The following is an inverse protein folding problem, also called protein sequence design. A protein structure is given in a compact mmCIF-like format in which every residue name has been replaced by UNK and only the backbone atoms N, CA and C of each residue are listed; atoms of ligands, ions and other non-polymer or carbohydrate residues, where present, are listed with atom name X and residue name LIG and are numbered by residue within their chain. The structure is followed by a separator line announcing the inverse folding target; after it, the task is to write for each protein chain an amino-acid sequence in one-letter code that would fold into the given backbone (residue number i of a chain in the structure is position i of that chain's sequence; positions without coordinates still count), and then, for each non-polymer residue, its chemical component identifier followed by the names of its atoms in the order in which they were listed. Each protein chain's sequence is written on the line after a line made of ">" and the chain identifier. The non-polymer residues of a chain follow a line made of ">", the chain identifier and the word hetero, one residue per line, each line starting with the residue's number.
data_IF_327710230175
#
_entry.id   IF_327710230175
#
_cell.length_a   1.000
_cell.length_b   1.000
_cell.length_c   1.000
_cell.angle_alpha   90.00
_cell.angle_beta   90.00
_cell.angle_gamma   90.00
#
_symmetry.space_group_name_H-M   'P 1'
#
loop_
_entity.id
_entity.type
_entity.pdbx_description
1 polymer ?
#
# COMPACT_ATOMS: atom_id res chain seq x y z
N UNK A 1 -41.36 -60.25 -39.80
CA UNK A 1 -40.52 -59.57 -39.06
C UNK A 1 -40.51 -57.63 -38.93
N UNK A 2 -40.91 -57.41 -37.80
CA UNK A 2 -41.16 -56.16 -37.63
C UNK A 2 -39.76 -54.67 -37.16
N UNK A 3 -39.15 -54.07 -38.22
CA UNK A 3 -37.83 -53.77 -37.91
C UNK A 3 -38.77 -52.17 -36.92
N UNK A 4 -38.15 -52.30 -35.54
CA UNK A 4 -38.13 -51.28 -35.05
C UNK A 4 -37.27 -49.85 -35.03
N UNK A 5 -37.78 -48.71 -35.50
CA UNK A 5 -37.18 -47.46 -35.36
C UNK A 5 -36.58 -47.20 -34.15
N UNK A 6 -35.70 -47.08 -33.07
CA UNK A 6 -35.18 -45.74 -32.39
C UNK A 6 -34.87 -44.59 -32.86
N UNK A 7 -35.92 -43.56 -32.51
CA UNK A 7 -35.22 -42.25 -32.45
C UNK A 7 -34.59 -41.66 -31.27
N UNK A 8 -33.66 -41.46 -31.29
CA UNK A 8 -32.77 -40.92 -30.38
C UNK A 8 -32.69 -39.54 -30.71
N UNK A 9 -33.27 -39.01 -29.68
CA UNK A 9 -33.45 -36.71 -29.31
C UNK A 9 -32.54 -36.57 -28.53
N UNK A 10 -31.34 -36.46 -29.32
CA UNK A 10 -30.58 -35.32 -28.92
C UNK A 10 -30.67 -34.25 -27.96
N UNK A 11 -30.84 -34.57 -26.71
CA UNK A 11 -30.52 -33.14 -25.78
C UNK A 11 -28.87 -32.25 -26.27
N UNK A 12 -29.56 -31.14 -26.90
CA UNK A 12 -28.29 -29.98 -26.78
C UNK A 12 -28.30 -29.15 -25.49
N UNK A 13 -27.41 -30.05 -24.43
CA UNK A 13 -27.32 -28.57 -23.32
C UNK A 13 -26.79 -27.41 -24.00
N UNK A 14 -27.51 -26.22 -24.27
CA UNK A 14 -26.62 -24.65 -24.51
C UNK A 14 -26.06 -24.51 -23.19
N UNK A 15 -24.62 -24.97 -22.66
CA UNK A 15 -24.21 -24.27 -21.64
C UNK A 15 -23.71 -22.30 -22.10
N UNK A 16 -24.66 -21.65 -21.35
CA UNK A 16 -24.02 -20.16 -20.88
C UNK A 16 -23.23 -20.25 -20.41
N UNK A 17 -21.70 -19.85 -20.88
CA UNK A 17 -20.77 -19.24 -20.62
C UNK A 17 -21.19 -18.23 -20.22
N UNK A 18 -20.82 -17.60 -18.92
CA UNK A 18 -20.93 -16.74 -18.34
C UNK A 18 -19.41 -15.46 -19.00
N UNK A 19 -20.46 -14.56 -19.49
CA UNK A 19 -19.38 -13.68 -19.79
C UNK A 19 -17.74 -13.29 -19.21
N UNK A 20 -16.99 -13.38 -19.54
CA UNK A 20 -15.82 -12.70 -18.45
C UNK A 20 -16.22 -11.22 -17.73
N UNK A 21 -15.96 -11.11 -16.51
CA UNK A 21 -16.46 -9.42 -16.16
C UNK A 21 -15.21 -8.50 -16.37
N UNK A 22 -15.83 -7.44 -17.44
CA UNK A 22 -15.09 -6.63 -18.16
C UNK A 22 -14.38 -5.75 -16.60
N UNK A 23 -15.54 -5.59 -15.57
CA UNK A 23 -14.46 -5.19 -14.52
C UNK A 23 -13.51 -5.72 -14.07
N UNK A 24 -13.09 -6.77 -13.98
CA UNK A 24 -11.77 -7.62 -13.22
C UNK A 24 -11.15 -7.48 -14.17
N UNK A 25 -11.20 -7.54 -15.98
CA UNK A 25 -10.10 -7.02 -16.93
C UNK A 25 -9.61 -5.95 -16.57
N UNK A 26 -10.16 -4.80 -16.49
CA UNK A 26 -9.82 -3.22 -16.69
C UNK A 26 -9.18 -3.15 -15.04
N UNK A 27 -9.63 -3.96 -14.01
CA UNK A 27 -8.64 -3.78 -12.39
C UNK A 27 -7.21 -4.87 -12.58
N UNK A 28 -7.05 -5.89 -13.79
CA UNK A 28 -5.89 -6.32 -13.47
C UNK A 28 -4.92 -5.54 -14.84
N UNK A 29 -5.10 -5.38 -15.61
CA UNK A 29 -4.65 -4.14 -16.65
C UNK A 29 -4.17 -3.04 -16.01
N UNK A 30 -4.90 -2.42 -15.09
CA UNK A 30 -4.44 -1.40 -14.50
C UNK A 30 -3.44 -1.37 -13.45
N UNK A 31 -3.32 -2.48 -12.47
CA UNK A 31 -2.33 -3.56 -11.72
C UNK A 31 -1.12 -3.63 -12.52
N UNK A 32 -1.28 -3.58 -13.49
CA UNK A 32 0.26 -4.06 -14.67
C UNK A 32 0.71 -2.91 -14.85
N UNK A 33 0.06 -1.75 -14.59
CA UNK A 33 0.86 -0.04 -15.07
C UNK A 33 1.24 0.20 -13.86
N UNK A 34 1.09 0.36 -12.39
CA UNK A 34 1.95 0.92 -11.54
C UNK A 34 2.03 -0.13 -10.18
N UNK A 35 2.64 0.04 -9.23
CA UNK A 35 2.52 -0.69 -8.08
C UNK A 35 1.21 -0.55 -7.39
N UNK A 36 0.82 -1.63 -6.75
CA UNK A 36 -0.29 -1.47 -5.89
C UNK A 36 0.56 -1.50 -4.62
N UNK A 37 1.66 -2.00 -4.07
CA UNK A 37 2.43 -1.90 -3.00
C UNK A 37 3.73 -1.71 -3.71
N UNK A 38 5.05 -1.55 -2.30
CA UNK A 38 6.09 -1.45 -2.86
C UNK A 38 6.97 -2.66 -2.83
N UNK A 39 7.63 -2.41 -3.92
CA UNK A 39 8.61 -4.06 -4.14
C UNK A 39 9.72 -4.10 -3.05
N UNK A 40 9.70 -5.27 -2.47
CA UNK A 40 10.90 -5.23 -1.24
C UNK A 40 12.37 -5.85 -1.67
N UNK A 41 12.09 -5.89 -3.02
CA UNK A 41 13.64 -6.27 -3.59
C UNK A 41 14.11 -4.82 -3.68
N UNK A 42 13.55 -3.83 -3.66
CA UNK A 42 13.63 -2.26 -4.36
C UNK A 42 13.67 -1.33 -2.83
N UNK A 43 12.89 -1.85 -2.39
CA UNK A 43 11.87 -0.63 -1.17
C UNK A 43 11.85 -1.73 0.00
N UNK A 44 12.57 -2.02 0.75
CA UNK A 44 12.60 -2.92 1.82
C UNK A 44 12.25 -2.33 2.94
N UNK A 45 11.79 -0.71 3.21
CA UNK A 45 12.10 0.01 4.10
C UNK A 45 13.38 0.16 4.86
N UNK A 46 13.81 1.47 4.86
CA UNK A 46 14.53 1.99 5.44
C UNK A 46 14.26 3.27 6.86
N UNK A 47 14.70 2.93 8.10
CA UNK A 47 14.66 4.23 8.84
C UNK A 47 15.39 5.32 9.00
N UNK A 48 15.19 6.61 9.77
CA UNK A 48 15.98 7.11 9.59
C UNK A 48 17.20 7.03 10.72
N UNK A 49 18.73 7.30 9.90
CA UNK A 49 19.28 6.88 10.88
C UNK A 49 20.78 8.47 11.13
N UNK A 50 20.47 9.51 10.33
CA UNK A 50 21.16 10.19 10.65
C UNK A 50 19.56 11.71 10.82
N UNK A 51 18.98 11.73 11.93
CA UNK A 51 17.39 11.85 12.71
C UNK A 51 18.46 13.84 12.51
N UNK A 52 17.08 14.53 12.15
CA UNK A 52 17.78 16.55 12.47
C UNK A 52 16.69 16.80 14.31
N UNK A 53 16.12 15.54 14.27
CA UNK A 53 15.39 16.08 15.59
C UNK A 53 14.57 14.26 16.25
N UNK A 54 14.59 14.41 17.23
CA UNK A 54 13.64 13.48 18.23
C UNK A 54 12.11 13.98 18.37
N UNK A 55 11.33 13.05 17.36
CA UNK A 55 9.83 13.38 17.97
C UNK A 55 9.31 11.96 18.91
N UNK A 56 8.09 12.81 19.82
CA UNK A 56 6.65 11.95 20.56
C UNK A 56 7.58 11.59 21.98
N UNK A 57 6.37 11.30 22.59
CA UNK A 57 7.41 10.41 23.80
C UNK A 57 8.25 9.92 24.14
N UNK A 58 8.25 8.36 22.64
CA UNK A 58 8.90 7.77 22.64
C UNK A 58 10.40 8.24 22.19
N UNK A 59 10.84 9.49 21.22
CA UNK A 59 11.98 10.01 21.31
C UNK A 59 12.42 9.19 19.91
N UNK A 60 11.98 9.21 18.61
CA UNK A 60 11.43 8.72 17.72
C UNK A 60 12.66 9.51 16.72
N UNK A 61 13.71 8.82 16.42
CA UNK A 61 14.21 9.49 14.68
C UNK A 61 13.40 10.42 13.94
N UNK A 62 13.86 11.57 13.33
CA UNK A 62 13.12 12.16 12.51
C UNK A 62 13.63 12.58 11.54
N UNK A 63 13.52 12.65 10.57
CA UNK A 63 14.27 13.16 8.96
C UNK A 63 13.40 13.76 8.37
N UNK A 64 13.99 14.85 8.08
CA UNK A 64 13.30 15.91 7.34
C UNK A 64 12.92 15.47 5.96
N UNK A 65 11.74 15.91 5.41
CA UNK A 65 11.70 15.71 4.02
C UNK A 65 12.56 16.07 3.27
N UNK A 66 13.49 15.08 2.30
CA UNK A 66 14.36 15.87 1.65
C UNK A 66 14.72 14.94 0.13
N UNK A 67 13.71 14.70 -0.99
CA UNK A 67 14.03 13.92 -1.96
C UNK A 67 13.76 14.97 -2.97
N UNK A 68 15.04 14.99 -3.92
CA UNK A 68 15.19 16.25 -5.15
C UNK A 68 13.90 15.74 -5.97
N UNK A 69 13.71 16.51 -7.11
CA UNK A 69 13.20 15.99 -8.55
C UNK A 69 13.84 15.12 -9.24
N UNK A 70 15.22 14.98 -9.21
CA UNK A 70 16.14 13.60 -9.95
C UNK A 70 15.87 12.40 -8.93
N UNK A 71 15.70 12.52 -7.83
CA UNK A 71 15.95 11.37 -7.16
C UNK A 71 14.42 10.46 -7.84
N UNK A 72 13.41 11.50 -7.27
CA UNK A 72 11.85 11.39 -7.63
C UNK A 72 11.59 10.47 -9.42
N UNK A 73 12.43 11.28 -9.77
CA UNK A 73 12.67 10.56 -11.58
C UNK A 73 13.52 9.26 -11.52
N UNK A 74 14.39 9.24 -10.80
CA UNK A 74 14.99 7.78 -10.96
C UNK A 74 14.44 6.69 -10.22
N UNK A 75 13.71 6.92 -9.43
CA UNK A 75 12.81 5.82 -8.39
C UNK A 75 12.09 5.54 -9.67
N UNK A 76 11.24 6.42 -10.43
CA UNK A 76 9.94 6.28 -11.66
C UNK A 76 11.11 5.36 -12.53
N UNK A 77 11.84 5.93 -12.72
CA UNK A 77 12.46 5.15 -14.38
C UNK A 77 12.98 3.86 -13.38
N UNK A 78 13.15 3.48 -11.97
CA UNK A 78 14.39 2.28 -11.64
C UNK A 78 12.45 1.13 -11.65
N UNK A 79 12.03 1.38 -11.39
CA UNK A 79 10.16 0.96 -11.38
C UNK A 79 9.68 0.60 -12.64
N UNK A 80 9.80 1.25 -13.55
CA UNK A 80 9.58 0.58 -14.90
C UNK A 80 10.35 -0.38 -15.20
N UNK A 81 11.45 0.37 -15.43
CA UNK A 81 12.35 -0.91 -15.91
C UNK A 81 12.77 -2.19 -15.12
N UNK A 82 12.45 -2.03 -14.46
CA UNK A 82 12.36 -3.50 -13.09
C UNK A 82 11.21 -4.30 -13.26
N UNK A 83 10.23 -3.56 -13.19
CA UNK A 83 9.35 -4.63 -13.38
C UNK A 83 8.41 -4.52 -14.63
N UNK A 84 8.66 -3.68 -15.49
CA UNK A 84 7.78 -3.18 -16.61
C UNK A 84 6.65 -2.07 -16.24
N UNK A 85 6.48 -1.25 -15.27
CA UNK A 85 5.76 -0.34 -15.40
C UNK A 85 5.61 0.58 -16.39
N UNK A 86 4.34 1.13 -16.37
CA UNK A 86 4.41 2.82 -17.46
C UNK A 86 4.43 3.84 -16.44
N UNK A 87 4.57 4.17 -15.15
CA UNK A 87 4.54 5.52 -14.19
C UNK A 87 4.95 6.61 -15.19
N UNK A 88 6.25 6.19 -15.79
CA UNK A 88 6.64 7.59 -16.35
C UNK A 88 5.83 8.35 -18.10
N UNK A 89 4.75 7.14 -18.17
CA UNK A 89 3.81 7.57 -19.21
C UNK A 89 2.75 8.06 -18.74
N UNK A 90 2.76 8.16 -17.27
CA UNK A 90 0.92 8.29 -16.49
C UNK A 90 1.09 9.74 -15.85
N UNK A 91 -0.42 10.61 -15.90
CA UNK A 91 -0.31 11.71 -15.81
C UNK A 91 0.75 12.14 -14.60
N UNK A 92 1.27 13.38 -14.31
CA UNK A 92 1.80 13.33 -13.02
C UNK A 92 1.09 13.88 -11.72
N UNK A 93 -0.02 14.26 -11.80
CA UNK A 93 -1.28 13.99 -10.60
C UNK A 93 -1.50 13.10 -10.46
N UNK A 94 -1.25 11.96 -10.84
CA UNK A 94 -2.17 10.22 -10.54
C UNK A 94 -0.92 9.82 -9.79
N UNK A 95 0.20 9.75 -9.20
CA UNK A 95 1.12 9.36 -8.68
C UNK A 95 1.89 10.54 -7.76
N UNK A 96 2.32 9.71 -6.57
CA UNK A 96 3.33 10.49 -5.71
C UNK A 96 4.49 9.96 -5.85
N UNK A 97 5.94 9.94 -5.22
CA UNK A 97 6.73 9.87 -4.41
C UNK A 97 6.83 9.48 -3.24
N UNK A 98 6.01 8.77 -2.52
CA UNK A 98 6.04 8.23 -0.85
C UNK A 98 7.08 7.04 0.11
N UNK A 99 7.06 7.79 0.89
CA UNK A 99 7.70 6.61 2.07
C UNK A 99 6.94 5.68 2.43
N UNK A 100 7.95 4.13 2.38
CA UNK A 100 6.73 3.16 2.94
C UNK A 100 6.78 3.45 4.31
N UNK A 101 7.72 3.62 5.03
CA UNK A 101 7.96 3.96 6.19
C UNK A 101 7.92 5.05 6.22
N UNK A 102 6.84 5.73 6.83
CA UNK A 102 6.46 7.53 6.75
C UNK A 102 7.58 8.02 8.21
N UNK A 103 7.91 9.10 7.13
CA UNK A 103 8.68 10.02 7.94
C UNK A 103 8.37 10.25 9.68
N UNK A 104 7.15 10.66 9.85
CA UNK A 104 6.42 10.39 11.19
C UNK A 104 6.68 9.40 11.97
N UNK A 105 7.04 8.18 11.70
CA UNK A 105 7.22 7.03 12.13
C UNK A 105 8.86 6.58 11.90
N UNK A 106 9.57 7.74 11.92
CA UNK A 106 11.31 7.20 11.61
C UNK A 106 11.39 6.94 9.99
N UNK A 107 11.08 6.70 8.72
CA UNK A 107 11.57 6.83 8.13
C UNK A 107 12.54 7.36 7.51
N UNK A 108 13.27 6.88 6.84
CA UNK A 108 14.28 7.68 6.16
C UNK A 108 14.06 8.08 4.22
N UNK A 109 14.64 9.35 4.04
CA UNK A 109 14.60 9.56 2.07
C UNK A 109 15.17 8.66 1.62
N UNK A 110 16.29 7.52 2.45
CA UNK A 110 16.81 6.58 1.21
C UNK A 110 16.09 5.83 0.27
N UNK A 111 16.17 6.25 -1.08
CA UNK A 111 16.01 5.29 -2.42
C UNK A 111 14.93 3.89 -1.80
N UNK A 112 15.90 3.37 -0.96
CA UNK A 112 15.30 1.77 -0.47
C UNK A 112 14.17 1.80 0.47
N UNK A 113 13.76 3.34 0.85
CA UNK A 113 12.58 3.95 1.88
C UNK A 113 11.07 4.53 0.79
N UNK A 114 11.44 4.71 -0.67
CA UNK A 114 10.78 5.69 -1.24
C UNK A 114 10.21 4.77 -2.78
N UNK A 115 9.14 4.84 -3.08
CA UNK A 115 8.53 4.17 -3.98
C UNK A 115 7.35 4.75 -4.82
N UNK A 116 6.82 4.85 -6.11
CA UNK A 116 5.70 5.57 -6.79
C UNK A 116 4.35 4.86 -6.11
N UNK A 117 3.64 5.41 -5.53
CA UNK A 117 2.68 5.64 -5.04
C UNK A 117 1.21 6.19 -6.11
N UNK A 118 0.31 5.52 -6.30
CA UNK A 118 -0.78 6.00 -7.85
C UNK A 118 -1.70 6.51 -6.11
N UNK A 119 -2.44 7.15 -7.10
CA UNK A 119 -3.73 7.89 -6.12
C UNK A 119 -4.96 6.99 -5.52
N UNK A 120 -5.05 5.92 -6.23
CA UNK A 120 -5.99 4.79 -5.85
C UNK A 120 -5.59 3.92 -4.71
N UNK A 121 -3.87 4.00 -4.41
CA UNK A 121 -3.25 3.47 -2.98
C UNK A 121 -3.35 4.05 -2.11
N UNK A 122 -2.73 5.91 -2.09
CA UNK A 122 -2.63 6.96 -1.21
C UNK A 122 -3.64 7.24 -0.65
N UNK A 123 -4.73 7.45 -1.36
CA UNK A 123 -6.43 7.92 -1.33
C UNK A 123 -6.46 6.85 -0.18
N UNK A 124 -6.27 5.67 0.18
CA UNK A 124 -6.53 4.10 1.04
C UNK A 124 -5.60 4.82 2.04
N UNK A 125 -4.29 4.42 1.78
CA UNK A 125 -2.79 5.09 2.84
C UNK A 125 -3.01 6.00 3.87
N UNK A 126 -3.42 6.90 3.17
CA UNK A 126 -2.56 8.19 4.15
C UNK A 126 -3.62 8.51 4.96
N UNK A 127 -4.76 8.26 4.75
CA UNK A 127 -5.90 8.80 6.00
C UNK A 127 -5.44 7.42 7.23
N UNK A 128 -4.90 6.43 7.44
CA UNK A 128 -4.55 5.57 8.27
C UNK A 128 -3.09 6.29 8.93
N UNK A 129 -1.65 6.70 7.53
CA UNK A 129 -0.77 6.86 7.70
C UNK A 129 -0.95 8.20 9.23
N UNK A 130 -1.84 9.13 8.40
CA UNK A 130 -2.14 10.36 9.76
C UNK A 130 -2.79 10.15 10.77
N UNK A 131 -3.81 9.03 10.89
CA UNK A 131 -4.23 9.08 12.34
C UNK A 131 -3.19 8.19 13.19
N UNK A 132 -2.47 6.79 12.62
CA UNK A 132 -1.39 6.41 13.52
C UNK A 132 -0.22 7.39 13.79
N UNK A 133 0.01 8.21 13.22
CA UNK A 133 1.28 9.64 13.53
C UNK A 133 0.57 10.00 14.66
N UNK A 134 -0.90 10.72 14.66
CA UNK A 134 -1.35 11.54 15.56
C UNK A 134 -1.51 10.35 17.01
N UNK A 135 -1.70 9.25 17.02
CA UNK A 135 -1.75 8.30 18.28
C UNK A 135 0.01 8.18 18.65
N UNK A 136 0.64 8.30 18.02
CA UNK A 136 2.38 7.97 18.19
C UNK A 136 2.40 9.55 18.89
N UNK A 137 2.12 10.91 18.40
CA UNK A 137 2.05 12.33 18.74
C UNK A 137 1.38 12.25 20.24
N UNK A 138 0.38 11.47 20.72
CA UNK A 138 -0.05 11.47 21.87
C UNK A 138 0.54 10.26 22.46
N UNK A 139 1.28 9.61 22.15
CA UNK A 139 1.80 9.00 23.05
C UNK A 139 1.11 7.63 23.10
N UNK A 140 0.13 7.35 22.80
CA UNK A 140 -1.01 6.20 23.01
C UNK A 140 -0.49 5.04 21.75
N UNK A 141 -0.02 5.26 21.11
CA UNK A 141 0.82 4.09 20.26
C UNK A 141 2.66 4.06 19.57
N UNK A 142 2.72 2.89 20.20
CA UNK A 142 4.28 2.54 19.77
C UNK A 142 4.50 2.67 18.54
N UNK A 143 6.04 3.15 18.15
CA UNK A 143 6.38 3.42 16.95
C UNK A 143 6.89 1.76 15.90
N UNK A 144 6.73 1.27 16.53
CA UNK A 144 6.76 -0.88 15.83
C UNK A 144 5.50 -1.02 16.21
N UNK A 145 4.37 -0.48 16.12
CA UNK A 145 3.20 -1.19 16.28
C UNK A 145 2.25 -0.05 15.16
N UNK A 146 2.98 1.05 15.46
CA UNK A 146 2.57 1.70 13.71
C UNK A 146 3.10 1.66 12.34
N UNK A 147 4.22 1.09 12.88
CA UNK A 147 4.91 0.91 11.40
C UNK A 147 4.35 -0.46 11.25
N UNK A 148 4.25 -1.54 11.81
CA UNK A 148 3.78 -2.48 11.22
C UNK A 148 2.01 -2.45 10.88
N UNK A 149 1.17 -1.72 11.13
CA UNK A 149 0.04 -1.49 10.49
C UNK A 149 0.30 -0.34 9.14
N UNK A 150 0.66 0.34 9.07
CA UNK A 150 0.87 0.79 7.99
C UNK A 150 1.49 0.10 7.08
N UNK A 151 2.55 -0.51 7.22
CA UNK A 151 3.11 -1.28 6.38
C UNK A 151 1.99 -2.76 6.00
N UNK A 152 1.30 -3.31 6.55
CA UNK A 152 0.40 -4.20 6.69
C UNK A 152 -0.56 -3.79 5.40
N UNK A 153 -1.21 -2.38 5.61
CA UNK A 153 -2.06 -1.90 4.52
C UNK A 153 -1.26 -1.25 3.56
N UNK A 154 0.13 -1.09 3.45
CA UNK A 154 0.68 -0.87 2.13
C UNK A 154 0.86 -1.90 1.27
N UNK A 155 1.68 -3.06 2.28
CA UNK A 155 1.72 -4.24 1.22
C UNK A 155 0.50 -4.75 0.95
N UNK A 156 -0.52 -4.59 1.25
CA UNK A 156 -1.80 -5.82 1.20
C UNK A 156 -2.90 -4.56 0.97
N UNK A 157 -3.69 -3.82 -0.57
CA UNK A 157 -4.95 -2.79 0.30
C UNK A 157 -6.03 -3.72 0.79
N UNK A 158 -6.09 -4.64 0.47
CA UNK A 158 -7.22 -5.45 1.31
C UNK A 158 -7.25 -5.43 3.11
N UNK A 159 -6.07 -5.39 3.37
CA UNK A 159 -5.86 -4.87 4.53
C UNK A 159 -6.42 -3.87 5.12
N UNK A 160 -6.60 -2.83 4.43
CA UNK A 160 -6.81 -1.33 5.30
C UNK A 160 -8.18 -1.25 5.91
N UNK A 161 -9.38 -1.73 5.49
CA UNK A 161 -10.52 -2.21 6.13
C UNK A 161 -10.07 -2.55 7.82
N UNK A 162 -9.42 -3.59 7.64
CA UNK A 162 -8.70 -4.24 9.03
C UNK A 162 -7.96 -3.43 9.70
N UNK A 163 -6.94 -3.25 9.05
CA UNK A 163 -6.44 -1.71 10.43
C UNK A 163 -7.22 -0.58 10.42
N UNK A 164 -7.97 0.06 9.59
CA UNK A 164 -8.57 0.93 10.36
C UNK A 164 -9.39 0.71 11.33
N UNK A 165 -10.27 -0.56 11.36
CA UNK A 165 -10.52 -1.15 12.30
C UNK A 165 -9.62 -1.56 13.82
N UNK A 166 -8.82 -1.75 13.72
CA UNK A 166 -7.89 -1.61 14.81
C UNK A 166 -7.44 0.03 14.99
N UNK A 167 -7.44 1.05 14.35
CA UNK A 167 -7.30 2.10 14.68
C UNK A 167 -7.98 2.52 15.89
N UNK A 168 -9.64 2.16 14.86
CA UNK A 168 -10.88 2.53 15.60
C UNK A 168 -11.16 2.00 17.07
N UNK A 169 -10.95 0.61 17.16
CA UNK A 169 -10.85 0.19 18.10
C UNK A 169 -9.74 0.66 19.38
N UNK A 170 -8.49 1.07 18.95
CA UNK A 170 -7.82 1.76 19.77
C UNK A 170 -8.07 2.91 20.34
N UNK A 171 -8.73 4.06 19.50
CA UNK A 171 -9.41 4.92 19.67
C UNK A 171 -10.70 5.01 20.62
N UNK A 172 -11.34 4.01 20.87
CA UNK A 172 -12.54 3.94 21.64
C UNK A 172 -12.24 3.19 22.85
N UNK A 173 -11.10 1.96 22.79
CA UNK A 173 -11.10 1.41 24.23
C UNK A 173 -9.82 1.44 24.26
N UNK A 174 -8.95 2.11 23.82
CA UNK A 174 -7.02 1.49 23.96
C UNK A 174 -7.04 1.98 25.53
N UNK A 175 -6.43 0.85 26.11
CA UNK A 175 -5.66 1.34 27.56
C UNK A 175 -4.29 1.68 27.11
N UNK A 176 -4.35 2.88 26.71
CA UNK A 176 -2.52 3.36 26.35
C UNK A 176 -1.71 3.15 27.82
N UNK A 177 -0.75 1.62 27.50
CA UNK A 177 0.27 1.54 28.70
C UNK A 177 0.89 3.57 28.71
N UNK A 178 1.19 3.94 29.85
CA UNK A 178 2.26 5.23 29.79
C UNK A 178 3.67 4.96 28.63
N UNK A 179 3.78 5.66 27.85
CA UNK A 179 4.93 5.12 27.43
C UNK A 179 5.92 6.02 28.53
N UNK A 180 6.98 5.49 28.93
CA UNK A 180 7.81 5.93 29.93
C UNK A 180 8.45 6.31 29.12
N UNK A 181 9.39 7.90 28.96
CA UNK A 181 10.18 8.57 28.71
C UNK A 181 11.55 8.08 29.39
N UNK A 182 12.43 7.19 28.15
CA UNK A 182 13.14 6.75 28.73
C UNK A 182 15.05 7.87 28.45
#
# INVERSE_FOLDING_TARGET
>A
MKASRFLFLGLFVVSCGSAPDSSRLNADTEAMRYPLGPDHSVTPGETCQHPDTLRYPEKIPYCTRDVSTGEKNAIIRNYDKTFGYQIGSMARGDFKIDHYIPLCMGGSNSTKNLWPQHKTVYEKTDPLEQKLCELMAAGKLLQKDAMEKIRRAKNNLDQVPAVQADIDDLLANGRFAPIEAN
#
